data_IF_669238186323
#
_entry.id   IF_669238186323
#
_cell.length_a   1.000
_cell.length_b   1.000
_cell.length_c   1.000
_cell.angle_alpha   90.00
_cell.angle_beta   90.00
_cell.angle_gamma   90.00
#
_symmetry.space_group_name_H-M   'P 1'
#
loop_
_entity.id
_entity.type
_entity.pdbx_description
1 polymer ?
#
# COMPACT_ATOMS: atom_id res chain seq x y z
N UNK A 1 21.74 54.64 -22.69
CA UNK A 1 21.82 53.62 -21.64
C UNK A 1 20.85 52.68 -22.16
N UNK A 2 21.69 51.41 -22.22
CA UNK A 2 20.93 50.09 -23.10
C UNK A 2 21.04 49.73 -21.39
N UNK A 3 19.61 49.06 -21.49
CA UNK A 3 18.98 48.07 -20.58
C UNK A 3 19.41 46.76 -20.87
N UNK A 4 20.39 45.84 -20.80
CA UNK A 4 20.43 44.59 -20.94
C UNK A 4 19.39 43.77 -20.12
N UNK A 5 18.48 43.53 -20.84
CA UNK A 5 17.66 42.40 -19.71
C UNK A 5 18.23 41.26 -19.94
N UNK A 6 18.55 40.52 -19.26
CA UNK A 6 19.27 39.33 -18.68
C UNK A 6 17.65 38.66 -18.71
N UNK A 7 17.15 37.94 -20.06
CA UNK A 7 16.66 36.73 -20.01
C UNK A 7 17.24 35.62 -19.64
N UNK A 8 17.03 35.10 -18.53
CA UNK A 8 17.36 33.61 -18.18
C UNK A 8 16.50 32.95 -18.50
N UNK A 9 17.02 31.68 -20.11
CA UNK A 9 16.62 30.56 -20.14
C UNK A 9 16.30 29.97 -19.31
N UNK A 10 15.24 29.74 -19.03
CA UNK A 10 14.85 28.46 -17.58
C UNK A 10 15.11 27.42 -19.29
N UNK A 11 15.44 26.59 -19.12
CA UNK A 11 14.84 24.87 -19.30
C UNK A 11 13.85 24.87 -19.16
N UNK A 12 12.86 24.53 -19.92
CA UNK A 12 11.63 23.88 -19.88
C UNK A 12 11.71 22.71 -19.03
N UNK A 13 10.29 22.97 -18.17
CA UNK A 13 10.96 21.97 -17.05
C UNK A 13 10.68 19.96 -17.18
N UNK A 14 10.32 20.11 -18.81
CA UNK A 14 10.16 18.54 -18.82
C UNK A 14 11.72 18.51 -19.24
N UNK A 15 12.45 19.48 -19.95
CA UNK A 15 14.42 19.09 -19.83
C UNK A 15 14.91 18.79 -18.97
N UNK A 16 14.68 19.61 -17.80
CA UNK A 16 15.22 19.17 -16.58
C UNK A 16 14.46 18.09 -15.90
N UNK A 17 13.49 17.70 -15.79
CA UNK A 17 12.86 16.21 -15.33
C UNK A 17 13.48 15.39 -16.00
N UNK A 18 13.79 15.38 -17.53
CA UNK A 18 14.65 14.20 -18.08
C UNK A 18 15.51 14.05 -17.63
N UNK A 19 16.79 15.20 -17.53
CA UNK A 19 17.65 15.24 -17.13
C UNK A 19 17.74 14.56 -15.38
N UNK A 20 17.33 15.16 -14.75
CA UNK A 20 17.08 14.31 -13.40
C UNK A 20 17.02 12.58 -13.35
N UNK A 21 15.83 12.45 -14.02
CA UNK A 21 15.69 10.82 -14.17
C UNK A 21 16.88 9.95 -15.16
N UNK A 22 16.97 11.37 -15.97
CA UNK A 22 18.60 10.45 -16.67
C UNK A 22 20.14 9.98 -15.44
N UNK A 23 20.24 10.69 -14.48
CA UNK A 23 21.09 11.14 -13.50
C UNK A 23 21.04 9.70 -12.51
N UNK A 24 19.66 9.62 -12.36
CA UNK A 24 19.17 8.52 -11.35
C UNK A 24 19.02 7.44 -12.03
N UNK A 25 18.87 6.72 -13.20
CA UNK A 25 19.01 5.47 -14.24
C UNK A 25 20.50 5.96 -14.40
N UNK A 26 21.57 6.55 -14.40
CA UNK A 26 22.94 6.60 -14.22
C UNK A 26 23.89 5.55 -13.00
N UNK A 27 22.99 6.35 -11.97
CA UNK A 27 23.64 6.01 -10.64
C UNK A 27 23.07 4.04 -10.44
N UNK A 28 21.60 3.95 -11.19
CA UNK A 28 20.92 2.31 -10.97
C UNK A 28 22.16 1.71 -12.25
N UNK A 29 22.23 2.31 -13.10
CA UNK A 29 23.25 0.90 -13.70
C UNK A 29 24.75 0.60 -13.60
N UNK A 30 25.21 1.39 -12.78
CA UNK A 30 26.42 0.52 -12.03
C UNK A 30 25.58 -0.39 -11.42
N UNK A 31 24.67 -0.58 -10.43
CA UNK A 31 24.01 -1.58 -9.70
C UNK A 31 23.64 -2.74 -10.34
N UNK A 32 23.15 -2.66 -11.67
CA UNK A 32 23.19 -3.73 -12.58
C UNK A 32 24.28 -4.58 -12.75
N UNK A 33 24.86 -4.39 -12.87
CA UNK A 33 26.36 -5.58 -12.40
C UNK A 33 26.73 -6.43 -11.37
N UNK A 34 25.53 -6.53 -10.50
CA UNK A 34 25.27 -6.71 -8.97
C UNK A 34 23.95 -7.95 -9.10
N UNK A 35 23.15 -7.68 -9.76
CA UNK A 35 21.73 -8.66 -9.64
C UNK A 35 21.65 -9.53 -10.24
N UNK A 36 22.22 -9.74 -11.11
CA UNK A 36 21.63 -10.86 -12.15
C UNK A 36 22.51 -12.43 -12.14
N UNK A 37 22.13 -12.69 -10.12
CA UNK A 37 22.49 -14.38 -10.01
C UNK A 37 21.51 -15.31 -10.20
N UNK A 38 21.76 -16.25 -10.74
CA UNK A 38 20.76 -17.41 -11.11
C UNK A 38 20.22 -17.60 -9.57
N UNK A 39 18.67 -18.46 -9.52
CA UNK A 39 18.21 -18.83 -8.58
C UNK A 39 19.44 -20.41 -7.99
N UNK A 40 19.73 -20.70 -6.90
CA UNK A 40 19.79 -22.12 -6.81
C UNK A 40 19.00 -23.32 -7.18
N UNK A 41 19.02 -24.28 -7.69
CA UNK A 41 17.97 -25.25 -8.04
C UNK A 41 17.41 -25.88 -6.70
N UNK A 42 17.81 -25.94 -5.86
CA UNK A 42 16.90 -26.45 -4.30
C UNK A 42 15.74 -25.62 -3.70
N UNK A 43 16.16 -24.29 -4.29
CA UNK A 43 14.76 -23.56 -3.80
C UNK A 43 13.81 -23.37 -5.02
N UNK A 44 14.23 -23.99 -6.12
CA UNK A 44 12.97 -24.53 -7.16
C UNK A 44 11.99 -25.61 -6.12
N UNK A 45 12.56 -26.16 -5.04
CA UNK A 45 11.62 -27.12 -4.95
C UNK A 45 10.68 -26.75 -3.36
N UNK A 46 10.69 -25.12 -3.29
CA UNK A 46 10.01 -24.91 -2.38
C UNK A 46 9.00 -23.90 -3.01
N UNK A 47 7.37 -23.90 -2.60
CA UNK A 47 6.63 -22.96 -2.65
C UNK A 47 6.84 -21.55 -1.98
N UNK A 48 7.74 -20.81 -2.37
CA UNK A 48 8.06 -19.52 -1.37
C UNK A 48 7.28 -18.29 -2.02
N UNK A 49 6.85 -18.54 -3.75
CA UNK A 49 6.48 -17.26 -4.59
C UNK A 49 4.90 -16.54 -3.54
N UNK A 50 5.24 -15.36 -3.32
CA UNK A 50 4.72 -14.68 -2.57
C UNK A 50 4.49 -14.63 -1.34
N UNK A 51 5.35 -15.34 -0.46
CA UNK A 51 5.39 -15.56 1.25
C UNK A 51 6.77 -14.91 0.78
N UNK A 52 8.13 -14.94 0.19
CA UNK A 52 9.04 -14.13 0.36
C UNK A 52 9.27 -12.88 -0.32
N UNK A 53 9.96 -12.12 -0.57
CA UNK A 53 10.43 -11.17 -1.39
C UNK A 53 10.90 -11.53 -2.66
N UNK A 54 11.54 -11.36 -3.76
CA UNK A 54 12.20 -11.83 -4.98
C UNK A 54 13.47 -11.95 -4.66
N UNK A 55 13.99 -10.27 -3.72
CA UNK A 55 15.65 -10.23 -3.57
C UNK A 55 15.72 -11.32 -2.28
N UNK A 56 14.93 -11.50 -1.48
CA UNK A 56 15.25 -11.78 -0.18
C UNK A 56 15.68 -13.97 -0.48
N UNK A 57 14.78 -14.23 -1.37
CA UNK A 57 15.07 -15.49 -2.16
C UNK A 57 16.51 -15.47 -2.58
N UNK A 58 17.06 -14.46 -3.91
CA UNK A 58 18.23 -14.15 -4.14
C UNK A 58 19.35 -14.35 -3.01
N UNK A 59 18.82 -13.84 -2.18
CA UNK A 59 20.06 -13.79 -1.11
C UNK A 59 20.31 -15.02 -0.53
N UNK A 60 19.08 -15.74 0.04
CA UNK A 60 18.61 -17.02 0.48
C UNK A 60 19.63 -18.24 -0.93
N UNK A 61 19.41 -17.96 -2.23
CA UNK A 61 20.21 -18.29 -2.92
C UNK A 61 21.69 -18.58 -3.37
N UNK A 62 22.60 -17.65 -2.82
CA UNK A 62 23.63 -16.75 -3.06
C UNK A 62 24.14 -17.91 -1.52
N UNK A 63 23.36 -17.56 -0.34
CA UNK A 63 24.25 -18.49 0.51
C UNK A 63 24.18 -19.82 -0.20
N UNK A 64 23.41 -20.38 -0.47
CA UNK A 64 23.58 -21.92 -1.02
C UNK A 64 24.47 -22.29 -1.82
N UNK A 65 24.47 -21.65 -2.48
CA UNK A 65 25.87 -21.34 -3.44
C UNK A 65 27.19 -21.43 -3.23
N UNK A 66 27.45 -19.94 -2.16
CA UNK A 66 28.84 -20.33 -0.55
C UNK A 66 28.85 -21.86 -0.27
N UNK A 67 27.76 -22.37 0.64
CA UNK A 67 27.90 -23.97 1.15
C UNK A 67 28.07 -24.76 0.36
N UNK A 68 27.78 -25.05 -1.11
CA UNK A 68 27.82 -25.67 -2.17
C UNK A 68 29.57 -25.84 -2.30
N UNK A 69 29.65 -24.62 -2.60
CA UNK A 69 31.28 -24.77 -2.93
C UNK A 69 32.16 -24.60 -2.30
N UNK A 70 31.77 -24.49 -0.65
CA UNK A 70 32.18 -25.52 0.95
C UNK A 70 32.47 -26.64 0.87
N UNK A 71 31.60 -27.62 -0.09
CA UNK A 71 31.17 -28.79 -0.02
C UNK A 71 30.36 -29.28 0.94
N UNK A 72 28.93 -28.72 1.27
CA UNK A 72 27.94 -29.33 1.82
C UNK A 72 27.28 -30.06 1.09
N UNK A 73 26.61 -31.22 1.63
CA UNK A 73 25.89 -32.12 1.07
C UNK A 73 24.48 -31.68 0.78
N UNK A 74 24.05 -32.10 -0.07
CA UNK A 74 22.41 -32.16 -0.74
C UNK A 74 21.62 -31.61 0.55
N UNK A 75 22.07 -32.72 1.47
CA UNK A 75 21.01 -33.03 2.75
C UNK A 75 21.18 -31.43 3.34
N UNK A 76 21.95 -31.43 3.59
CA UNK A 76 22.84 -29.79 4.58
C UNK A 76 21.98 -28.51 3.74
N UNK A 77 22.43 -28.61 2.45
CA UNK A 77 21.94 -27.57 1.67
C UNK A 77 20.22 -27.64 2.06
N UNK A 78 19.40 -29.11 1.90
CA UNK A 78 18.47 -28.49 2.18
C UNK A 78 18.12 -27.87 3.23
N UNK A 79 18.49 -28.21 4.24
CA UNK A 79 18.12 -27.87 6.01
C UNK A 79 18.58 -26.62 6.27
N UNK A 80 19.39 -25.98 5.55
CA UNK A 80 19.92 -24.72 5.70
C UNK A 80 19.18 -23.82 4.69
N UNK A 81 18.26 -24.07 3.47
CA UNK A 81 17.69 -23.59 2.96
C UNK A 81 15.74 -23.66 3.74
N UNK A 82 15.60 -24.64 4.33
CA UNK A 82 13.87 -24.65 4.60
C UNK A 82 14.24 -23.69 5.92
N UNK A 83 15.34 -24.02 6.50
CA UNK A 83 15.18 -22.89 7.84
C UNK A 83 15.76 -21.36 7.28
N UNK A 84 16.19 -20.99 6.57
CA UNK A 84 16.77 -19.60 6.01
C UNK A 84 14.65 -18.98 5.26
N UNK A 85 14.58 -19.84 4.64
CA UNK A 85 12.88 -19.50 4.21
C UNK A 85 12.06 -19.49 5.38
N UNK A 86 12.51 -20.37 6.62
CA UNK A 86 10.94 -20.23 7.46
C UNK A 86 11.43 -18.85 8.40
N UNK A 87 12.20 -18.56 8.19
CA UNK A 87 13.51 -17.16 9.39
C UNK A 87 12.80 -15.94 8.11
N UNK A 88 12.95 -16.01 6.76
CA UNK A 88 12.12 -14.91 6.03
C UNK A 88 10.65 -15.12 5.88
N UNK A 89 9.74 -15.84 5.94
CA UNK A 89 8.80 -16.09 5.99
C UNK A 89 7.99 -15.55 7.41
N UNK A 90 8.38 -15.83 8.69
CA UNK A 90 8.42 -15.03 9.58
C UNK A 90 8.91 -13.70 9.83
N UNK A 91 9.92 -12.88 8.87
CA UNK A 91 10.34 -11.69 8.90
C UNK A 91 9.40 -10.98 8.42
N UNK A 92 8.57 -11.40 6.89
CA UNK A 92 8.35 -10.50 5.82
C UNK A 92 6.57 -10.92 5.82
N UNK A 93 5.90 -11.65 7.02
CA UNK A 93 4.44 -12.29 7.06
C UNK A 93 3.91 -11.80 8.16
N UNK A 94 3.26 -11.04 8.51
CA UNK A 94 2.05 -10.46 9.37
C UNK A 94 1.04 -11.71 9.94
N UNK A 95 2.01 -12.45 11.18
CA UNK A 95 1.01 -13.51 11.47
C UNK A 95 -0.05 -13.24 12.08
N UNK A 96 -0.62 -12.15 12.23
CA UNK A 96 -1.68 -12.18 13.08
C UNK A 96 -2.91 -11.79 12.01
N UNK A 97 -3.10 -11.48 10.76
CA UNK A 97 -3.28 -11.52 9.58
C UNK A 97 -3.20 -12.36 8.39
N UNK A 98 -2.17 -13.27 8.51
CA UNK A 98 -1.48 -13.94 7.61
C UNK A 98 -1.25 -13.35 6.26
N UNK A 99 -1.22 -11.60 6.12
CA UNK A 99 -1.14 -11.00 4.75
C UNK A 99 0.52 -10.51 4.85
N UNK A 100 1.11 -9.56 4.00
CA UNK A 100 2.39 -9.84 3.74
C UNK A 100 3.07 -8.50 5.18
N UNK A 101 3.87 -8.41 5.51
CA UNK A 101 4.17 -7.03 6.39
C UNK A 101 5.09 -6.27 5.81
N UNK A 102 4.98 -4.97 6.51
CA UNK A 102 6.08 -3.41 5.98
C UNK A 102 7.24 -3.95 5.32
N UNK A 103 7.78 -5.02 5.68
CA UNK A 103 9.45 -5.85 5.52
C UNK A 103 9.38 -5.90 4.43
N UNK A 104 7.93 -6.45 4.06
CA UNK A 104 7.64 -6.91 2.60
C UNK A 104 7.53 -6.16 1.78
N UNK A 105 6.58 -5.15 2.12
CA UNK A 105 6.10 -4.07 1.09
C UNK A 105 7.32 -3.52 0.97
N UNK A 106 8.15 -2.60 1.53
CA UNK A 106 9.41 -2.41 1.59
C UNK A 106 10.68 -3.49 0.40
N UNK A 107 10.76 -4.29 0.46
CA UNK A 107 11.19 -5.43 -0.44
C UNK A 107 10.52 -5.19 -2.16
N UNK A 108 9.46 -5.72 -2.12
CA UNK A 108 8.66 -5.54 -3.51
C UNK A 108 8.86 -4.21 -3.97
N UNK A 109 8.51 -2.99 -3.49
CA UNK A 109 8.60 -1.60 -3.86
C UNK A 109 10.16 -1.07 -4.25
N UNK A 110 11.51 -1.72 -3.84
CA UNK A 110 12.40 -1.60 -3.86
C UNK A 110 13.09 -2.81 -5.44
N UNK A 111 11.90 -4.10 -5.30
CA UNK A 111 11.89 -4.82 -6.43
C UNK A 111 11.35 -3.84 -7.28
N UNK A 112 10.52 -3.27 -7.97
CA UNK A 112 9.83 -2.54 -8.61
C UNK A 112 10.65 -1.10 -9.46
N UNK A 113 11.54 -0.72 -8.30
CA UNK A 113 12.80 0.41 -8.45
C UNK A 113 13.46 -0.19 -9.16
N UNK A 114 14.11 -1.26 -8.81
CA UNK A 114 14.96 -2.11 -9.67
C UNK A 114 14.77 -2.36 -11.08
N UNK A 115 13.45 -2.81 -10.98
CA UNK A 115 13.17 -3.31 -12.62
C UNK A 115 12.62 -2.14 -13.32
N UNK A 116 12.27 -1.54 -13.19
CA UNK A 116 11.97 0.07 -14.01
C UNK A 116 13.18 0.77 -13.91
N UNK A 117 14.08 0.67 -13.12
CA UNK A 117 15.66 1.79 -13.53
C UNK A 117 16.79 0.80 -13.91
N UNK A 118 16.78 -0.53 -13.47
CA UNK A 118 18.01 -1.82 -13.49
C UNK A 118 17.24 -2.46 -15.06
N UNK A 119 16.29 -2.39 -15.95
CA UNK A 119 16.11 -3.31 -16.65
C UNK A 119 16.31 -2.81 -18.43
N UNK A 120 16.45 -1.38 -18.43
CA UNK A 120 16.72 -0.55 -19.46
C UNK A 120 14.88 -1.05 -20.01
N UNK A 121 14.14 -0.92 -19.08
CA UNK A 121 12.49 -1.11 -19.28
C UNK A 121 11.86 0.85 -19.18
N UNK A 122 12.56 1.30 -19.06
CA UNK A 122 12.22 2.94 -18.87
C UNK A 122 12.10 3.23 -20.56
N UNK A 123 10.93 3.45 -21.24
CA UNK A 123 11.04 4.07 -22.32
C UNK A 123 10.05 5.24 -22.43
N UNK A 124 9.60 5.83 -21.03
CA UNK A 124 9.38 6.98 -21.24
C UNK A 124 9.13 7.51 -19.73
N UNK A 125 9.27 8.98 -19.24
CA UNK A 125 9.08 8.76 -17.75
C UNK A 125 7.50 8.56 -17.07
N UNK A 126 6.87 8.36 -18.15
CA UNK A 126 5.35 8.18 -17.81
C UNK A 126 5.41 6.14 -17.25
N UNK A 127 6.84 5.34 -17.37
CA UNK A 127 6.66 3.96 -16.78
C UNK A 127 6.95 4.07 -15.66
N UNK A 128 7.70 5.31 -14.79
CA UNK A 128 7.58 5.73 -13.43
C UNK A 128 6.28 6.05 -13.01
N UNK A 129 4.93 6.77 -13.43
CA UNK A 129 3.71 6.73 -13.21
C UNK A 129 2.85 4.74 -12.76
N UNK A 130 3.73 4.49 -13.86
CA UNK A 130 3.02 2.45 -13.39
C UNK A 130 2.74 2.16 -12.53
N UNK A 131 4.04 2.56 -11.18
CA UNK A 131 4.67 2.40 -9.95
C UNK A 131 3.70 2.73 -8.51
N UNK A 132 2.88 2.51 -7.92
CA UNK A 132 2.44 3.04 -7.06
C UNK A 132 2.59 2.51 -5.39
N UNK A 133 2.05 3.35 -4.80
CA UNK A 133 1.90 3.14 -3.49
C UNK A 133 0.17 3.66 -3.05
N UNK A 134 -0.26 2.39 -2.65
CA UNK A 134 -1.65 2.77 -2.02
C UNK A 134 -1.66 2.45 -0.47
N UNK A 135 -1.78 3.61 -0.01
CA UNK A 135 -2.20 3.63 1.76
C UNK A 135 -3.31 3.88 2.34
N UNK A 136 -3.35 2.45 2.87
CA UNK A 136 -5.35 2.67 3.74
C UNK A 136 -5.12 2.93 4.90
N UNK A 137 -5.96 3.78 5.55
CA UNK A 137 -6.16 3.76 7.39
C UNK A 137 -7.66 3.12 7.46
N UNK A 138 -7.86 2.63 8.66
CA UNK A 138 -9.10 1.67 8.74
C UNK A 138 -9.89 2.98 9.26
N UNK A 139 -10.96 3.18 9.07
CA UNK A 139 -11.80 3.65 10.12
C UNK A 139 -12.62 2.97 10.96
N UNK A 140 -12.62 3.84 12.28
CA UNK A 140 -13.94 2.77 13.10
C UNK A 140 -12.95 2.35 14.54
N UNK A 141 -11.44 1.82 14.24
CA UNK A 141 -10.93 0.75 14.81
C UNK A 141 -11.34 1.27 16.12
N UNK A 142 -11.03 1.90 16.71
CA UNK A 142 -11.38 2.53 18.50
C UNK A 142 -13.08 2.49 18.33
N UNK A 143 -13.97 2.73 17.73
CA UNK A 143 -15.36 2.15 18.29
C UNK A 143 -15.49 1.12 18.33
N UNK A 144 -14.75 -0.29 17.30
CA UNK A 144 -14.77 -1.76 17.45
C UNK A 144 -14.39 -2.17 18.79
N UNK A 145 -12.99 -1.52 18.91
CA UNK A 145 -12.71 -2.08 19.96
C UNK A 145 -13.33 -1.46 21.92
N UNK A 146 -13.32 -0.44 21.75
CA UNK A 146 -13.75 0.23 22.95
C UNK A 146 -15.34 -0.42 23.12
N UNK A 147 -16.35 -0.75 22.12
CA UNK A 147 -17.42 -0.96 22.35
C UNK A 147 -17.83 -2.88 21.68
N UNK A 148 -17.04 -3.42 21.61
CA UNK A 148 -17.82 -4.75 20.88
C UNK A 148 -18.12 -5.68 22.52
N UNK A 149 -18.67 -6.68 22.21
CA UNK A 149 -19.13 -7.22 23.32
C UNK A 149 -17.98 -8.56 23.73
N UNK A 150 -17.21 -8.87 22.85
CA UNK A 150 -15.97 -9.21 23.00
C UNK A 150 -14.39 -8.83 22.88
N UNK A 151 -14.18 -7.56 23.69
CA UNK A 151 -12.95 -6.86 23.69
C UNK A 151 -12.16 -7.01 22.74
N UNK A 152 -10.65 -6.86 23.28
CA UNK A 152 -10.05 -6.66 21.78
C UNK A 152 -9.66 -7.84 21.03
N UNK A 153 -10.63 -8.80 21.32
CA UNK A 153 -10.49 -9.97 20.05
C UNK A 153 -11.43 -9.94 19.08
N UNK A 154 -12.58 -8.52 18.88
CA UNK A 154 -13.26 -7.76 18.32
C UNK A 154 -12.33 -7.35 17.16
N UNK A 155 -11.37 -6.22 17.42
CA UNK A 155 -10.94 -5.55 16.45
C UNK A 155 -9.83 -5.91 15.68
N UNK A 156 -9.17 -7.44 16.42
CA UNK A 156 -8.49 -8.21 15.59
C UNK A 156 -9.32 -9.20 14.34
N UNK A 157 -10.58 -9.31 14.81
CA UNK A 157 -11.31 -10.25 13.87
C UNK A 157 -11.86 -8.78 12.64
N UNK A 158 -12.19 -7.72 12.94
CA UNK A 158 -12.29 -6.57 11.88
C UNK A 158 -11.21 -6.25 11.15
N UNK A 159 -9.82 -6.39 11.65
CA UNK A 159 -8.94 -5.93 10.84
C UNK A 159 -8.57 -7.29 9.93
N UNK A 160 -8.77 -8.49 10.32
CA UNK A 160 -8.50 -9.60 9.67
C UNK A 160 -9.42 -9.55 8.49
N UNK A 161 -11.03 -9.31 8.80
CA UNK A 161 -11.56 -9.61 7.39
C UNK A 161 -11.41 -8.40 6.49
N UNK A 162 -10.67 -7.05 6.58
CA UNK A 162 -10.26 -6.29 6.08
C UNK A 162 -9.23 -6.54 5.40
N UNK A 163 -8.35 -7.20 5.97
CA UNK A 163 -6.80 -8.01 5.49
C UNK A 163 -7.15 -8.69 4.36
N UNK A 164 -7.93 -9.79 4.34
CA UNK A 164 -8.39 -10.85 3.85
C UNK A 164 -9.07 -10.23 2.76
N UNK A 165 -10.06 -8.97 2.81
CA UNK A 165 -10.79 -8.08 1.54
C UNK A 165 -9.74 -7.87 0.67
N UNK A 166 -8.52 -6.78 1.39
CA UNK A 166 -7.43 -6.64 0.75
C UNK A 166 -6.58 -7.94 -0.03
N UNK A 167 -6.44 -9.04 0.79
CA UNK A 167 -5.13 -10.09 0.30
C UNK A 167 -5.93 -10.79 -1.19
N UNK A 168 -7.42 -11.05 -1.11
CA UNK A 168 -7.90 -11.83 -1.88
C UNK A 168 -9.40 -11.47 -2.08
N UNK A 169 -9.97 -9.88 -1.72
CA UNK A 169 -11.18 -9.60 -2.28
C UNK A 169 -11.35 -9.06 -3.79
N UNK A 170 -12.93 -8.86 -4.27
CA UNK A 170 -13.31 -8.53 -5.67
C UNK A 170 -12.01 -7.58 -6.35
N UNK A 171 -11.43 -6.88 -6.22
CA UNK A 171 -10.23 -5.78 -6.38
C UNK A 171 -9.39 -6.17 -6.46
N UNK A 172 -8.82 -6.59 -5.33
CA UNK A 172 -7.47 -7.42 -5.90
C UNK A 172 -7.58 -8.37 -7.07
N UNK A 173 -8.38 -9.57 -7.03
CA UNK A 173 -8.47 -10.44 -7.94
C UNK A 173 -9.07 -9.58 -9.23
N UNK A 174 -9.79 -8.64 -9.22
CA UNK A 174 -9.69 -7.88 -10.75
C UNK A 174 -8.49 -7.41 -10.98
N UNK A 175 -8.09 -6.52 -10.48
CA UNK A 175 -6.54 -6.11 -10.81
C UNK A 175 -5.15 -7.28 -11.24
N UNK A 176 -5.54 -8.24 -10.60
CA UNK A 176 -4.90 -9.26 -10.71
C UNK A 176 -4.63 -9.78 -12.32
N UNK A 177 -6.53 -9.95 -12.62
CA UNK A 177 -6.95 -10.55 -14.17
C UNK A 177 -6.67 -9.60 -14.81
N UNK A 178 -6.12 -8.00 -15.13
CA UNK A 178 -5.64 -6.78 -15.39
C UNK A 178 -4.13 -7.44 -15.73
N UNK A 179 -3.62 -8.36 -15.16
CA UNK A 179 -2.03 -8.33 -15.24
C UNK A 179 -1.51 -7.54 -14.47
N UNK A 180 -1.99 -7.05 -13.38
CA UNK A 180 -1.33 -6.06 -12.51
C UNK A 180 -0.10 -6.76 -11.47
N UNK A 181 0.44 -6.46 -11.52
CA UNK A 181 1.15 -6.67 -10.15
C UNK A 181 1.36 -6.40 -8.77
N UNK A 182 0.46 -6.86 -7.79
CA UNK A 182 0.01 -6.58 -6.49
C UNK A 182 0.40 -7.01 -5.00
N UNK A 183 1.11 -6.65 -4.60
CA UNK A 183 1.38 -6.95 -2.87
C UNK A 183 0.73 -6.17 -1.60
N UNK A 184 -0.38 -7.05 -1.01
CA UNK A 184 -1.00 -6.26 -0.14
C UNK A 184 -0.16 -6.77 0.91
N UNK A 185 0.00 -5.41 2.01
CA UNK A 185 0.79 -5.65 2.90
C UNK A 185 0.25 -4.85 4.36
N UNK A 186 0.51 -4.95 5.60
CA UNK A 186 0.30 -4.47 6.88
C UNK A 186 1.49 -3.78 6.90
N UNK A 187 1.11 -2.14 7.48
CA UNK A 187 2.20 -1.28 7.72
C UNK A 187 2.06 -1.27 9.37
N UNK A 188 1.64 -0.71 10.39
CA UNK A 188 1.37 -1.22 11.59
C UNK A 188 -0.58 -0.72 12.04
N UNK A 189 -0.49 -1.00 13.35
CA UNK A 189 -2.08 -0.93 13.72
C UNK A 189 -2.87 -1.38 12.77
N UNK A 190 -3.61 -0.20 12.00
CA UNK A 190 -5.00 0.06 11.30
C UNK A 190 -4.55 0.07 10.25
N UNK A 191 -3.40 0.29 9.61
CA UNK A 191 -2.79 0.94 8.67
C UNK A 191 -2.26 -0.35 7.39
N UNK A 192 -3.00 -0.16 6.15
CA UNK A 192 -2.68 -1.05 5.06
C UNK A 192 -1.89 -0.71 3.70
N UNK A 193 -1.26 -1.29 3.04
CA UNK A 193 -0.32 -0.77 1.71
C UNK A 193 -0.77 -1.74 0.77
N UNK A 194 -0.82 -1.14 -0.52
CA UNK A 194 -0.88 -1.77 -1.84
C UNK A 194 0.08 -1.50 -2.35
N UNK A 195 1.55 -1.83 -2.93
CA UNK A 195 2.52 -1.84 -3.87
C UNK A 195 1.81 -2.27 -5.10
N UNK A 196 1.48 -1.10 -6.00
CA UNK A 196 1.17 -1.57 -7.62
C UNK A 196 2.24 -1.55 -8.31
N UNK A 197 1.79 -2.43 -9.30
CA UNK A 197 2.85 -2.29 -10.73
C UNK A 197 2.15 -2.83 -11.76
N UNK A 198 1.28 -1.80 -13.01
CA UNK A 198 0.34 -1.60 -14.21
C UNK A 198 1.16 -1.61 -15.22
N UNK A 199 0.48 -1.70 -16.40
CA UNK A 199 1.02 -1.53 -17.85
C UNK A 199 0.46 0.08 -18.00
N UNK A 200 -0.42 1.03 -17.50
CA UNK A 200 -0.78 2.18 -17.69
C UNK A 200 -0.58 3.20 -16.25
N UNK A 201 -0.32 4.19 -16.56
CA UNK A 201 -0.11 5.54 -15.80
C UNK A 201 -1.05 5.00 -14.41
N UNK A 202 -0.92 5.36 -13.05
CA UNK A 202 -1.86 5.01 -12.30
C UNK A 202 -2.44 6.20 -11.34
N UNK A 203 -1.18 7.44 -11.39
CA UNK A 203 -2.03 8.76 -10.51
C UNK A 203 -2.17 9.94 -11.80
N UNK A 204 -1.98 9.42 -12.92
CA UNK A 204 -2.36 10.70 -13.92
C UNK A 204 -3.48 10.40 -14.30
N UNK A 205 -4.61 11.66 -14.52
CA UNK A 205 -5.59 11.84 -14.75
C UNK A 205 -5.75 11.16 -16.55
N UNK A 206 -6.88 10.37 -16.49
CA UNK A 206 -6.93 9.65 -17.79
C UNK A 206 -8.49 8.89 -17.82
N UNK A 207 -9.14 8.77 -19.16
CA UNK A 207 -10.17 8.49 -19.42
C UNK A 207 -10.06 6.91 -19.22
N UNK A 208 -10.72 6.14 -19.01
CA UNK A 208 -10.44 4.67 -18.38
C UNK A 208 -12.25 3.65 -18.15
N UNK A 209 -12.28 2.51 -18.50
CA UNK A 209 -13.65 1.73 -18.22
C UNK A 209 -13.31 0.92 -16.81
N UNK A 210 -14.29 1.10 -16.16
CA UNK A 210 -14.93 0.03 -14.73
C UNK A 210 -14.94 -1.22 -14.68
N UNK A 211 -14.70 -1.23 -13.84
CA UNK A 211 -15.12 -3.00 -13.82
C UNK A 211 -16.54 -3.48 -14.13
N UNK A 212 -17.42 -2.51 -13.69
CA UNK A 212 -18.58 -2.56 -14.13
C UNK A 212 -19.05 -2.11 -15.79
N UNK A 213 -18.11 -1.94 -16.34
CA UNK A 213 -18.12 -1.11 -17.98
C UNK A 213 -18.59 0.12 -18.04
N UNK A 214 -18.56 0.73 -16.91
CA UNK A 214 -18.36 2.35 -16.47
C UNK A 214 -17.52 3.04 -17.37
N UNK A 215 -18.04 3.74 -17.48
CA UNK A 215 -16.65 5.27 -17.99
C UNK A 215 -16.74 5.95 -16.89
N UNK A 216 -15.54 6.40 -16.68
CA UNK A 216 -14.95 6.60 -15.53
C UNK A 216 -14.01 8.21 -16.69
N UNK A 217 -14.46 9.45 -16.45
CA UNK A 217 -13.96 10.52 -16.92
C UNK A 217 -13.13 11.18 -16.15
N UNK A 218 -11.68 11.87 -16.45
CA UNK A 218 -10.79 12.66 -15.80
C UNK A 218 -10.44 12.35 -14.18
N UNK A 219 -10.37 10.73 -13.80
CA UNK A 219 -9.70 10.50 -12.65
C UNK A 219 -8.70 9.97 -12.36
N UNK A 220 -7.88 9.48 -11.81
CA UNK A 220 -6.67 8.56 -11.69
C UNK A 220 -7.45 7.28 -11.62
N UNK A 221 -6.24 6.28 -11.89
CA UNK A 221 -6.98 5.02 -11.99
C UNK A 221 -6.50 4.13 -10.88
N UNK A 222 -5.48 4.64 -9.67
CA UNK A 222 -5.28 5.06 -7.73
C UNK A 222 -6.33 5.47 -7.12
N UNK A 223 -6.95 6.39 -7.67
CA UNK A 223 -8.61 7.08 -7.11
C UNK A 223 -9.80 6.03 -7.13
N UNK A 224 -9.71 5.53 -8.64
CA UNK A 224 -10.86 4.61 -8.21
C UNK A 224 -10.76 3.06 -8.15
N UNK A 225 -9.21 2.55 -8.23
CA UNK A 225 -9.03 1.37 -7.02
C UNK A 225 -9.32 1.63 -5.39
N UNK A 226 -8.87 3.04 -4.83
CA UNK A 226 -9.31 2.88 -3.35
C UNK A 226 -11.17 3.03 -3.68
N UNK A 227 -11.76 3.90 -4.52
CA UNK A 227 -13.40 3.54 -4.47
C UNK A 227 -14.02 2.36 -4.27
N UNK A 228 -13.38 1.47 -5.54
CA UNK A 228 -13.53 0.11 -5.62
C UNK A 228 -13.21 -0.72 -4.15
N UNK A 229 -11.95 -1.00 -3.75
CA UNK A 229 -11.60 -1.36 -2.08
C UNK A 229 -12.45 -0.82 -1.12
N UNK A 230 -13.03 0.48 -1.21
CA UNK A 230 -13.80 0.94 -0.24
C UNK A 230 -15.28 0.15 -0.11
N UNK A 231 -16.15 0.04 -1.27
CA UNK A 231 -17.09 -0.48 -1.71
C UNK A 231 -16.91 -1.78 -1.06
N UNK A 232 -15.76 -2.54 -1.43
CA UNK A 232 -15.42 -3.89 -1.25
C UNK A 232 -15.10 -4.26 0.20
N UNK A 233 -14.89 -3.18 1.08
CA UNK A 233 -14.66 -3.52 2.42
C UNK A 233 -15.96 -2.73 2.94
N UNK A 234 -16.75 -1.98 2.59
CA UNK A 234 -18.17 -1.93 3.27
C UNK A 234 -19.13 -2.37 2.99
N UNK A 235 -19.09 -3.29 2.25
CA UNK A 235 -19.83 -5.16 2.07
C UNK A 235 -19.70 -6.24 2.64
N UNK A 236 -18.29 -5.76 3.70
CA UNK A 236 -17.94 -6.73 4.83
C UNK A 236 -19.18 -7.03 5.53
N UNK A 237 -19.74 -8.56 5.77
CA UNK A 237 -20.67 -8.60 7.09
C UNK A 237 -19.75 -8.55 8.30
N UNK A 238 -20.00 -7.53 9.34
CA UNK A 238 -19.42 -7.09 10.24
C UNK A 238 -20.43 -7.91 11.51
N UNK A 239 -21.28 -8.49 11.62
CA UNK A 239 -22.29 -8.86 12.73
C UNK A 239 -21.66 -10.02 13.61
N UNK A 240 -20.61 -10.17 13.40
CA UNK A 240 -19.95 -11.37 14.49
C UNK A 240 -18.66 -9.82 15.23
N UNK A 241 -18.52 -9.07 14.59
CA UNK A 241 -18.14 -7.67 15.75
C UNK A 241 -18.48 -6.93 16.08
N UNK A 242 -19.47 -6.62 15.83
CA UNK A 242 -20.68 -5.40 15.84
C UNK A 242 -21.94 -5.70 15.72
N UNK A 243 -22.90 -6.51 16.78
CA UNK A 243 -24.55 -6.84 16.24
C UNK A 243 -25.32 -5.96 16.82
N UNK A 244 -25.56 -4.89 15.96
CA UNK A 244 -26.57 -3.67 16.48
C UNK A 244 -28.23 -4.76 16.42
N UNK A 245 -28.07 -5.60 16.20
CA UNK A 245 -29.30 -5.98 16.61
C UNK A 245 -29.80 -6.49 17.99
N UNK A 246 -28.40 -6.57 18.62
CA UNK A 246 -28.45 -7.27 20.33
C UNK A 246 -28.57 -5.60 20.86
N UNK A 247 -29.68 -5.60 21.55
CA UNK A 247 -30.25 -4.11 22.55
C UNK A 247 -28.93 -4.03 23.61
N UNK A 248 -27.95 -4.73 23.99
CA UNK A 248 -27.12 -4.39 24.87
C UNK A 248 -25.90 -3.67 24.19
N UNK A 249 -25.70 -3.89 23.00
CA UNK A 249 -25.00 -3.47 22.11
C UNK A 249 -25.24 -1.87 21.65
N UNK A 250 -26.77 -1.91 21.10
CA UNK A 250 -27.44 -0.23 21.12
C UNK A 250 -26.92 0.53 22.16
N UNK A 251 -27.05 0.36 23.70
CA UNK A 251 -27.24 0.65 25.02
C UNK A 251 -25.82 1.31 25.02
N UNK A 252 -25.00 0.44 24.89
CA UNK A 252 -23.76 1.56 25.00
C UNK A 252 -23.36 2.81 24.37
N UNK A 253 -24.48 3.19 22.96
CA UNK A 253 -23.90 4.23 22.16
C UNK A 253 -25.60 5.12 22.55
N UNK A 254 -25.95 4.83 23.45
CA UNK A 254 -27.15 5.45 23.40
C UNK A 254 -26.76 6.95 24.11
N UNK A 255 -25.73 7.48 24.55
CA UNK A 255 -25.45 8.83 24.63
C UNK A 255 -24.93 9.50 23.61
N UNK A 256 -24.36 8.29 22.30
CA UNK A 256 -23.83 9.13 21.11
C UNK A 256 -24.98 9.52 20.38
N UNK A 257 -25.93 8.47 20.31
CA UNK A 257 -27.30 8.73 19.44
C UNK A 257 -28.50 9.37 19.99
N UNK A 258 -28.85 10.37 19.41
CA UNK A 258 -29.60 11.66 19.93
C UNK A 258 -31.26 10.67 19.12
N UNK A 259 -30.98 10.34 18.27
CA UNK A 259 -32.05 9.83 16.85
C UNK A 259 -32.70 8.44 17.17
N UNK A 260 -33.95 7.81 17.03
CA UNK A 260 -34.39 6.17 17.21
C UNK A 260 -33.19 5.85 16.37
N UNK A 261 -32.60 4.58 16.52
CA UNK A 261 -32.10 4.01 15.76
C UNK A 261 -32.92 3.18 14.28
N UNK A 262 -32.54 3.37 13.23
CA UNK A 262 -32.62 2.96 11.99
C UNK A 262 -33.25 1.06 12.24
N UNK A 263 -34.14 0.98 12.36
CA UNK A 263 -34.65 -0.69 12.11
C UNK A 263 -33.45 -1.63 11.03
N UNK A 264 -33.09 -1.21 10.15
CA UNK A 264 -31.91 -2.17 9.52
C UNK A 264 -30.74 -1.51 9.38
N UNK A 265 -30.39 -0.82 11.10
CA UNK A 265 -28.79 -0.23 10.90
C UNK A 265 -28.13 -1.86 10.90
N UNK A 266 -27.24 -1.19 10.08
CA UNK A 266 -25.60 -2.32 10.05
C UNK A 266 -24.57 -1.61 10.41
N UNK A 267 -23.48 -2.35 10.86
CA UNK A 267 -22.10 -1.57 11.32
C UNK A 267 -21.77 -2.05 9.73
N UNK A 268 -20.80 -1.13 9.19
CA UNK A 268 -19.85 -1.15 8.29
C UNK A 268 -18.82 -1.06 8.35
N UNK A 269 -17.59 -1.64 7.73
CA UNK A 269 -16.11 -1.51 7.66
C UNK A 269 -16.51 -0.06 6.76
N UNK A 270 -15.07 1.02 6.89
CA UNK A 270 -14.78 2.00 5.79
C UNK A 270 -12.99 1.77 6.35
N UNK A 271 -12.74 2.44 5.12
CA UNK A 271 -11.42 2.73 4.91
C UNK A 271 -11.20 3.96 4.49
N UNK A 272 -10.27 4.82 4.62
CA UNK A 272 -9.99 5.80 3.73
C UNK A 272 -8.54 5.74 3.21
N UNK A 273 -8.16 6.22 1.87
CA UNK A 273 -7.02 5.69 0.70
C UNK A 273 -6.66 6.99 0.41
N UNK A 274 -4.97 6.83 0.07
CA UNK A 274 -4.50 7.96 -0.64
C UNK A 274 -3.04 6.89 -1.51
N UNK A 275 -2.69 7.60 -2.71
CA UNK A 275 -1.94 7.20 -3.46
C UNK A 275 -0.56 7.76 -3.97
N UNK A 276 0.42 7.28 -4.02
CA UNK A 276 1.30 8.10 -4.85
C UNK A 276 2.58 6.86 -5.66
N UNK A 277 2.54 7.55 -6.74
CA UNK A 277 3.16 6.69 -7.61
C UNK A 277 4.83 7.25 -7.44
N UNK A 278 5.67 6.32 -8.02
CA UNK A 278 7.10 6.35 -8.17
C UNK A 278 7.85 7.62 -8.35
N UNK A 279 6.77 8.04 -9.95
CA UNK A 279 6.98 9.74 -10.69
C UNK A 279 7.09 10.67 -9.40
N UNK A 280 5.86 10.49 -8.60
CA UNK A 280 5.55 11.78 -8.06
C UNK A 280 6.51 11.74 -6.65
N UNK A 281 7.21 10.96 -6.31
CA UNK A 281 8.20 10.74 -5.49
C UNK A 281 9.40 11.17 -5.83
N UNK A 282 9.86 10.90 -7.10
CA UNK A 282 11.28 11.58 -7.80
C UNK A 282 11.02 13.17 -7.55
N UNK A 283 9.53 13.18 -8.26
CA UNK A 283 9.12 15.23 -8.44
C UNK A 283 9.83 15.63 -7.82
N UNK A 284 9.37 15.03 -6.15
CA UNK A 284 9.48 16.13 -5.01
C UNK A 284 10.95 16.00 -4.12
N UNK A 285 11.75 14.62 -4.45
CA UNK A 285 12.64 14.49 -4.20
C UNK A 285 14.42 15.08 -4.65
N UNK A 286 13.84 15.45 -5.84
CA UNK A 286 14.72 15.73 -6.88
C UNK A 286 14.51 17.30 -6.87
N UNK A 287 13.45 18.28 -6.36
CA UNK A 287 13.01 19.70 -6.03
C UNK A 287 14.08 19.61 -4.62
N UNK A 288 14.13 18.60 -3.72
CA UNK A 288 14.67 19.07 -2.58
C UNK A 288 16.24 19.17 -2.38
N UNK A 289 16.87 18.27 -3.14
CA UNK A 289 18.03 17.86 -2.98
C UNK A 289 19.13 18.25 -4.17
N UNK A 290 18.47 18.61 -5.16
CA UNK A 290 19.32 19.38 -6.41
C UNK A 290 20.03 18.18 -6.89
N UNK A 291 21.21 18.46 -7.53
CA UNK A 291 22.50 17.06 -8.17
C UNK A 291 21.67 16.01 -7.02
N UNK A 292 21.13 14.72 -7.13
CA UNK A 292 21.49 13.69 -6.22
C UNK A 292 22.88 13.10 -6.02
N UNK A 293 24.11 13.62 -5.18
CA UNK A 293 25.04 13.11 -4.69
C UNK A 293 25.14 11.70 -4.52
N UNK A 294 26.28 10.67 -4.81
CA UNK A 294 25.95 9.22 -4.96
C UNK A 294 26.35 8.72 -4.12
N UNK A 295 25.25 9.41 -2.84
CA UNK A 295 25.05 8.87 -1.84
C UNK A 295 24.04 8.00 -2.13
N UNK A 296 24.77 6.73 -1.33
CA UNK A 296 24.69 4.72 -1.73
C UNK A 296 23.10 4.54 -1.93
N UNK A 297 23.02 3.59 -3.08
CA UNK A 297 21.55 3.81 -3.73
C UNK A 297 20.40 3.40 -2.79
N UNK A 298 20.70 2.48 -2.05
CA UNK A 298 19.46 2.48 -0.63
C UNK A 298 18.99 3.71 -0.14
N UNK A 299 19.79 4.42 0.03
CA UNK A 299 19.42 5.90 0.71
C UNK A 299 18.48 6.66 -0.25
N UNK A 300 18.58 6.29 -1.28
CA UNK A 300 17.76 6.81 -2.52
C UNK A 300 16.58 6.38 -2.69
N UNK A 301 16.52 4.95 -2.46
CA UNK A 301 15.25 4.09 -2.68
C UNK A 301 14.50 4.72 -1.23
N UNK A 302 15.34 4.32 -0.25
CA UNK A 302 14.58 4.70 1.57
C UNK A 302 13.54 6.39 0.82
N UNK A 303 14.57 7.38 0.35
CA UNK A 303 14.39 8.42 0.14
C UNK A 303 13.01 8.54 -0.96
N UNK A 304 13.34 7.42 -1.42
CA UNK A 304 11.74 7.61 -2.45
C UNK A 304 10.85 7.09 -1.89
N UNK A 305 10.93 5.70 -1.21
CA UNK A 305 10.01 5.55 -0.50
C UNK A 305 9.23 6.46 0.47
N UNK A 306 10.30 7.00 0.86
CA UNK A 306 9.55 7.93 2.21
C UNK A 306 8.78 9.12 1.58
N UNK A 307 9.10 9.62 0.53
CA UNK A 307 8.12 10.72 -0.64
C UNK A 307 6.59 10.09 -0.86
N UNK A 308 6.57 8.96 -0.93
CA UNK A 308 5.68 7.85 -1.25
C UNK A 308 4.55 7.79 -0.25
N UNK A 309 5.25 6.93 0.57
CA UNK A 309 4.22 7.05 2.24
C UNK A 309 4.15 8.75 2.56
N UNK A 310 4.84 9.94 2.89
CA UNK A 310 3.65 11.09 3.05
C UNK A 310 3.27 11.78 2.33
N UNK A 311 3.20 11.54 0.61
CA UNK A 311 2.26 11.88 -0.17
C UNK A 311 0.97 11.21 -0.36
N UNK A 312 0.95 9.77 -0.08
CA UNK A 312 -0.38 8.96 -0.26
C UNK A 312 -0.92 8.95 1.64
N UNK A 313 -0.39 9.55 2.65
CA UNK A 313 -0.57 9.37 3.79
C UNK A 313 -1.34 10.79 3.81
N UNK A 314 -0.65 12.09 3.09
CA UNK A 314 -1.57 13.03 3.20
C UNK A 314 -2.84 13.12 2.19
N UNK A 315 -2.97 12.03 1.22
CA UNK A 315 -3.88 12.02 0.74
C UNK A 315 -4.85 11.48 1.03
N UNK A 316 -4.95 10.07 1.84
CA UNK A 316 -5.46 9.28 2.55
C UNK A 316 -5.94 10.61 3.95
N UNK A 317 -5.21 11.72 4.53
CA UNK A 317 -5.84 12.38 5.33
C UNK A 317 -7.08 13.43 4.85
N UNK A 318 -6.82 13.81 3.49
CA UNK A 318 -7.92 14.62 2.63
C UNK A 318 -9.21 14.05 2.62
N UNK A 319 -8.67 12.67 1.85
CA UNK A 319 -9.82 11.74 1.88
C UNK A 319 -10.26 11.23 3.26
N UNK A 320 -10.07 10.95 4.18
CA UNK A 320 -10.83 10.85 5.61
C UNK A 320 -11.26 11.94 6.08
N UNK A 321 -10.87 12.93 5.89
CA UNK A 321 -11.76 13.99 6.42
C UNK A 321 -12.86 14.71 5.68
N UNK A 322 -13.21 13.99 4.28
CA UNK A 322 -14.08 14.24 3.35
C UNK A 322 -15.11 13.43 3.26
N UNK A 323 -14.19 12.43 3.90
CA UNK A 323 -15.67 10.52 4.22
C UNK A 323 -15.82 10.97 5.45
N UNK A 324 -15.67 11.86 6.51
CA UNK A 324 -16.20 12.21 7.83
C UNK A 324 -17.62 13.13 7.49
N UNK A 325 -17.06 14.54 6.59
CA UNK A 325 -18.10 14.86 6.68
C UNK A 325 -19.10 14.48 5.35
N UNK A 326 -18.72 13.64 4.57
CA UNK A 326 -19.78 13.08 3.81
C UNK A 326 -21.11 11.91 4.59
N UNK A 327 -20.07 11.38 5.46
CA UNK A 327 -21.03 10.97 6.68
C UNK A 327 -21.71 11.75 7.19
N UNK A 328 -21.21 12.73 7.86
CA UNK A 328 -21.99 13.68 8.96
C UNK A 328 -23.18 14.31 8.35
N UNK A 329 -22.95 15.02 6.81
CA UNK A 329 -23.97 15.92 5.96
C UNK A 329 -25.04 14.60 5.31
N UNK A 330 -24.82 13.28 5.44
CA UNK A 330 -25.13 12.54 4.47
C UNK A 330 -26.76 12.22 4.76
N UNK A 331 -28.00 12.07 3.66
CA UNK A 331 -29.07 11.72 3.82
C UNK A 331 -29.73 10.61 4.68
N UNK A 332 -28.79 9.54 4.54
CA UNK A 332 -28.40 8.24 5.05
C UNK A 332 -28.92 8.19 6.97
N UNK A 333 -29.88 8.10 7.11
CA UNK A 333 -29.85 8.04 8.55
C UNK A 333 -28.71 6.91 8.77
N UNK A 334 -28.38 6.07 8.67
CA UNK A 334 -27.36 5.50 8.72
C UNK A 334 -26.50 5.65 8.44
N UNK A 335 -25.62 6.04 7.83
CA UNK A 335 -24.26 7.12 7.69
C UNK A 335 -24.17 8.01 8.68
N UNK A 336 -25.03 8.98 8.84
CA UNK A 336 -24.83 9.88 10.21
C UNK A 336 -24.73 8.86 11.32
N UNK A 337 -25.88 7.80 12.14
CA UNK A 337 -24.89 6.88 12.84
C UNK A 337 -23.91 6.32 12.79
N UNK A 338 -23.28 5.84 11.67
CA UNK A 338 -22.00 5.45 12.08
C UNK A 338 -21.12 6.67 12.32
N UNK A 339 -21.17 7.87 12.10
CA UNK A 339 -19.92 8.69 12.31
C UNK A 339 -20.42 8.92 13.67
N UNK A 340 -21.79 8.79 14.25
CA UNK A 340 -21.61 9.59 15.47
C UNK A 340 -21.31 8.01 16.11
N UNK A 341 -21.49 7.19 15.95
CA UNK A 341 -20.58 6.02 16.61
C UNK A 341 -19.23 6.33 16.92
N UNK A 342 -18.57 6.67 15.89
CA UNK A 342 -17.09 6.67 15.37
C UNK A 342 -16.82 7.94 15.87
N UNK A 343 -17.36 8.82 16.56
CA UNK A 343 -16.83 10.15 17.36
C UNK A 343 -17.01 9.90 18.38
N UNK A 344 -18.00 8.95 19.40
CA UNK A 344 -18.56 8.90 20.74
C UNK A 344 -17.10 8.20 21.41
N UNK A 345 -16.26 7.04 20.35
CA UNK A 345 -15.59 6.40 21.45
C UNK A 345 -14.14 7.28 21.03
N UNK A 346 -14.31 7.92 19.82
CA UNK A 346 -12.87 9.20 19.73
C UNK A 346 -13.08 10.00 21.22
N UNK A 347 -14.04 10.62 21.94
CA UNK A 347 -14.23 11.55 22.78
C UNK A 347 -14.19 10.27 24.58
N UNK A 348 -14.66 9.44 24.87
CA UNK A 348 -14.41 8.56 25.13
C UNK A 348 -13.09 8.13 25.87
N UNK A 349 -11.80 8.47 24.94
CA UNK A 349 -10.58 8.30 25.10
C UNK A 349 -9.87 9.69 25.58
N UNK A 350 -10.61 10.90 26.20
CA UNK A 350 -9.85 11.94 26.18
C UNK A 350 -10.33 12.33 27.91
N UNK A 351 -10.90 11.47 28.35
CA UNK A 351 -11.29 12.07 29.70
C UNK A 351 -10.72 10.93 30.30
N UNK A 352 -9.78 9.86 30.20
CA UNK A 352 -9.28 9.38 30.77
C UNK A 352 -7.45 9.78 30.67
#
# INVERSE_FOLDING_TARGET
>A
MQEMSMFENKKPESESEMEQVADLARLISERKKMIKAPLHEILTEFETRGLVPERAVLEISRRMQKYEQAGASKEVLRLQAEDAIKDAVTMYRDERFEISNFNFFKAELFGFVDQILVEDKLESIDDLDKTAMIFFDVDGLKAVNDNALKLHTAGDIYLKKIAQALNAGRTTKWLESLGMEISPARRSGDEFMYAIRADKPLTKKTDFVGIDGENIENATFADYIIAKIKEDISELDMKDVQDFSDPQQREKYKDAVTENWPEDFEFRASISGGAASLLDAIKVLSKEKGNIDDSAYEELVLGILGKMINISDNAMLGDKTANKEKRKNSDSENDRLLEAIYRSARNNGKNE
#
